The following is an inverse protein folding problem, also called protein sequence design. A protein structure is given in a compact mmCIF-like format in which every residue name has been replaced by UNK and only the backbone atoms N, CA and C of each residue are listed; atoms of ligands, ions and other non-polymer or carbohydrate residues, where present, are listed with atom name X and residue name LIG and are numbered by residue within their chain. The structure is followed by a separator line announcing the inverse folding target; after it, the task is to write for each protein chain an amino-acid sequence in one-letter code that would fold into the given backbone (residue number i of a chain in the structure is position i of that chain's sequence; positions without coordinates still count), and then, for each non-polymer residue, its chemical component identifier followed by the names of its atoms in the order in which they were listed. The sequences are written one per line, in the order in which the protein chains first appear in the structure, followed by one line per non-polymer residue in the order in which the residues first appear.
data_IF_131074965096
#
_entry.id   IF_131074965096
#
_cell.length_a   1.000
_cell.length_b   1.000
_cell.length_c   1.000
_cell.angle_alpha   90.00
_cell.angle_beta   90.00
_cell.angle_gamma   90.00
#
_symmetry.space_group_name_H-M   'P 1'
#
loop_
_entity.id
_entity.type
_entity.pdbx_description
1 polymer ?
#
# COMPACT_ATOMS: atom_id res chain seq x y z
N UNK A 1 -3.32 -21.62 23.99
CA UNK A 1 -2.51 -20.44 23.94
C UNK A 1 -3.90 -20.07 22.25
N UNK A 2 -4.73 -19.17 22.92
CA UNK A 2 -6.06 -18.85 22.09
C UNK A 2 -5.34 -17.81 20.87
N UNK A 3 -4.68 -18.02 19.77
CA UNK A 3 -4.44 -16.84 18.83
C UNK A 3 -5.74 -15.79 19.14
N UNK A 4 -5.81 -14.58 20.07
CA UNK A 4 -6.47 -13.32 19.33
C UNK A 4 -6.32 -13.33 18.25
N UNK A 5 -7.15 -13.75 17.39
CA UNK A 5 -7.47 -13.14 15.88
C UNK A 5 -7.68 -12.08 16.13
N UNK A 6 -7.69 -10.94 15.31
CA UNK A 6 -7.45 -9.60 15.70
C UNK A 6 -9.34 -9.68 14.48
N UNK A 7 -10.14 -9.75 14.84
CA UNK A 7 -11.35 -9.72 13.96
C UNK A 7 -11.50 -8.00 13.71
N UNK A 8 -10.65 -8.42 12.14
CA UNK A 8 -10.63 -7.11 11.71
C UNK A 8 -12.00 -6.91 10.94
N UNK A 9 -12.56 -6.13 11.65
CA UNK A 9 -14.35 -5.43 11.03
C UNK A 9 -13.47 -4.68 9.72
N UNK A 10 -14.23 -5.49 8.66
CA UNK A 10 -14.30 -4.58 7.42
C UNK A 10 -15.83 -4.62 6.92
N UNK A 11 -15.74 -3.22 5.73
CA UNK A 11 -14.24 -2.34 5.52
C UNK A 11 -13.67 -1.96 6.12
N UNK A 12 -12.48 -1.59 6.18
CA UNK A 12 -11.50 -1.23 7.00
C UNK A 12 -10.29 -0.89 6.27
N UNK A 13 -9.83 0.73 6.50
CA UNK A 13 -9.15 1.81 5.65
C UNK A 13 -7.76 0.73 6.61
N UNK A 14 -6.80 0.74 5.48
CA UNK A 14 -6.08 0.10 5.26
C UNK A 14 -4.64 1.06 4.70
N UNK A 15 -3.53 1.32 5.35
CA UNK A 15 -2.50 1.83 5.01
C UNK A 15 -1.25 1.85 4.81
N UNK A 16 -0.43 1.49 3.84
CA UNK A 16 0.66 0.75 3.18
C UNK A 16 1.94 1.97 2.87
N UNK A 17 2.39 2.03 3.56
CA UNK A 17 4.05 2.47 3.27
C UNK A 17 4.75 2.29 2.36
N UNK A 18 4.65 2.23 1.05
CA UNK A 18 5.60 2.04 -0.16
C UNK A 18 6.96 2.93 -0.15
N UNK A 19 7.92 2.39 -0.44
CA UNK A 19 9.36 3.19 -0.38
C UNK A 19 9.95 2.72 -1.90
N UNK A 20 10.14 3.87 -2.62
CA UNK A 20 11.13 3.30 -3.73
C UNK A 20 11.96 4.47 -4.59
N UNK A 21 12.67 4.53 -5.35
CA UNK A 21 13.62 5.08 -6.09
C UNK A 21 12.81 6.07 -7.31
N UNK A 22 11.37 6.21 -7.14
CA UNK A 22 11.02 6.74 -8.19
C UNK A 22 9.31 7.05 -7.86
N UNK A 23 9.62 8.48 -7.82
CA UNK A 23 7.55 8.76 -6.61
C UNK A 23 6.91 8.67 -7.83
N UNK A 24 6.99 8.66 -9.11
CA UNK A 24 6.11 8.92 -9.98
C UNK A 24 5.55 7.60 -10.79
N UNK A 25 6.38 6.79 -11.09
CA UNK A 25 6.14 5.62 -11.19
C UNK A 25 5.66 4.37 -10.27
N UNK A 26 5.89 4.70 -8.75
CA UNK A 26 5.86 4.17 -7.94
C UNK A 26 4.07 4.71 -7.79
N UNK A 27 3.44 6.52 -7.75
CA UNK A 27 2.08 6.52 -7.75
C UNK A 27 1.45 5.89 -8.97
N UNK A 28 2.08 5.81 -10.44
CA UNK A 28 1.35 5.04 -11.40
C UNK A 28 1.09 3.64 -10.96
N UNK A 29 1.91 2.83 -10.44
CA UNK A 29 1.66 1.16 -10.25
C UNK A 29 0.53 1.58 -9.30
N UNK A 30 0.71 2.14 -8.01
CA UNK A 30 -0.61 2.13 -7.07
C UNK A 30 -1.46 2.42 -7.87
N UNK A 31 -1.79 3.89 -8.88
CA UNK A 31 -2.82 4.01 -9.45
C UNK A 31 -3.52 2.73 -10.20
N UNK A 32 -2.53 1.93 -10.91
CA UNK A 32 -3.14 0.65 -11.74
C UNK A 32 -3.15 -0.62 -10.70
N UNK A 33 -2.49 -0.74 -9.49
CA UNK A 33 -2.68 -1.59 -8.39
C UNK A 33 -4.33 -1.38 -7.65
N UNK A 34 -4.41 -0.46 -7.29
CA UNK A 34 -5.51 0.04 -6.75
C UNK A 34 -6.84 0.67 -7.20
N UNK A 35 -7.89 0.17 -6.91
CA UNK A 35 -9.71 0.74 -6.68
C UNK A 35 -9.86 2.00 -6.85
N UNK A 36 -10.41 3.01 -7.20
CA UNK A 36 -10.78 4.14 -7.47
C UNK A 36 -11.11 4.78 -6.27
N UNK A 37 -11.06 4.29 -5.05
CA UNK A 37 -11.20 4.91 -3.29
C UNK A 37 -9.73 4.70 -3.13
N UNK A 38 -8.91 4.83 -2.69
CA UNK A 38 -7.39 5.13 -2.64
C UNK A 38 -7.05 6.49 -2.22
N UNK A 39 -6.86 7.05 -1.10
CA UNK A 39 -6.00 8.12 -0.56
C UNK A 39 -4.45 8.18 -0.55
N UNK A 40 -4.17 8.74 -1.53
CA UNK A 40 -2.30 8.53 -1.51
C UNK A 40 -1.80 10.27 -1.07
N UNK A 41 -0.80 10.02 -0.46
CA UNK A 41 0.10 11.02 0.57
C UNK A 41 1.60 10.96 0.24
N UNK A 42 1.43 11.47 -0.63
CA UNK A 42 3.36 12.04 -0.66
C UNK A 42 3.87 12.10 0.61
N UNK A 43 5.30 11.61 1.19
CA UNK A 43 5.88 11.48 2.23
C UNK A 43 7.43 12.26 1.66
N UNK A 44 7.55 12.40 2.97
CA UNK A 44 9.59 13.39 2.91
C UNK A 44 10.50 12.68 1.92
N UNK A 45 10.75 13.28 0.99
CA UNK A 45 11.54 12.72 -0.30
C UNK A 45 13.26 13.11 0.36
N UNK A 46 14.00 11.91 0.72
CA UNK A 46 15.15 12.48 0.94
C UNK A 46 16.60 12.10 -0.08
N UNK A 47 16.63 13.11 -0.63
CA UNK A 47 17.82 13.10 -1.66
C UNK A 47 18.02 12.12 -2.66
N UNK A 48 17.72 11.12 -2.65
CA UNK A 48 17.12 10.12 -3.48
C UNK A 48 16.23 8.49 -3.10
N UNK A 49 15.26 8.47 -2.39
CA UNK A 49 14.33 8.17 -2.03
C UNK A 49 12.84 8.72 -1.64
N UNK A 50 12.33 7.81 -2.12
CA UNK A 50 11.06 8.57 -2.10
C UNK A 50 10.07 7.68 -1.45
N UNK A 51 9.45 7.90 0.04
CA UNK A 51 8.11 7.16 0.57
C UNK A 51 6.84 7.97 0.09
N UNK A 52 6.05 7.08 0.39
CA UNK A 52 4.35 7.08 -0.11
C UNK A 52 3.53 6.49 0.49
N UNK A 53 2.22 6.51 1.14
CA UNK A 53 1.48 6.46 2.25
C UNK A 53 0.57 6.22 1.10
N UNK A 54 -0.16 4.90 1.28
CA UNK A 54 -1.50 4.82 0.27
C UNK A 54 -2.29 4.20 1.27
N UNK A 55 -3.56 4.95 1.66
CA UNK A 55 -4.74 4.51 2.40
C UNK A 55 -6.04 3.79 1.20
N UNK A 56 -6.13 2.70 1.30
CA UNK A 56 -7.27 2.14 0.62
C UNK A 56 -8.22 1.39 1.62
N UNK A 57 -9.76 1.41 1.68
CA UNK A 57 -10.40 0.62 1.92
C UNK A 57 -10.39 -0.90 1.25
N UNK A 58 -10.07 -1.76 2.52
CA UNK A 58 -9.85 -2.82 1.97
C UNK A 58 -11.52 -3.66 2.64
N UNK A 59 -12.42 -4.44 1.90
CA UNK A 59 -13.35 -5.08 2.17
C UNK A 59 -12.98 -6.61 3.33
N UNK A 60 -12.20 -6.88 2.97
CA UNK A 60 -11.34 -8.89 3.17
C UNK A 60 -10.08 -8.76 3.30
N UNK A 61 -9.79 -9.69 3.89
CA UNK A 61 -8.36 -9.79 3.52
C UNK A 61 -7.46 -10.34 2.42
N UNK A 62 -8.31 -11.00 1.59
CA UNK A 62 -7.84 -11.63 0.43
C UNK A 62 -7.38 -9.85 -0.46
N UNK A 63 -8.38 -9.01 -0.14
CA UNK A 63 -8.36 -7.94 -1.31
C UNK A 63 -6.72 -7.01 -0.88
N UNK A 64 -6.54 -7.16 1.09
CA UNK A 64 -5.42 -6.58 1.03
C UNK A 64 -4.43 -7.23 0.63
N UNK A 65 -4.38 -8.65 0.61
CA UNK A 65 -2.81 -9.63 0.66
C UNK A 65 -2.45 -9.62 -1.18
N UNK A 66 -4.20 -9.42 -2.30
CA UNK A 66 -3.99 -8.96 -3.42
C UNK A 66 -3.15 -7.54 -3.46
N UNK A 67 -3.77 -6.64 -3.03
CA UNK A 67 -2.83 -5.10 -2.97
C UNK A 67 -1.57 -5.15 -2.83
N UNK A 68 -1.30 -5.85 -1.13
CA UNK A 68 -0.01 -5.76 -0.94
C UNK A 68 1.37 -6.50 -1.85
N UNK A 69 0.61 -7.77 -2.76
CA UNK A 69 1.58 -8.55 -3.77
C UNK A 69 1.75 -7.51 -4.81
N UNK A 70 0.57 -7.08 -5.18
CA UNK A 70 0.88 -6.17 -6.59
C UNK A 70 1.67 -5.15 -6.10
N UNK A 71 1.29 -4.91 -5.39
CA UNK A 71 2.57 -3.35 -4.82
C UNK A 71 3.69 -3.86 -4.88
N UNK A 72 3.62 -5.37 -4.09
CA UNK A 72 5.10 -5.49 -3.69
C UNK A 72 6.04 -6.08 -5.24
N UNK A 73 5.32 -6.27 -5.96
CA UNK A 73 6.01 -7.59 -6.97
C UNK A 73 6.01 -6.42 -8.41
N UNK A 74 5.46 -5.14 -7.73
CA UNK A 74 6.40 -4.20 -8.71
C UNK A 74 7.73 -3.50 -9.11
N UNK A 75 8.43 -3.10 -9.69
CA UNK A 75 9.73 -3.26 -9.88
C UNK A 75 10.40 -1.82 -9.20
N UNK A 76 9.30 -1.03 -8.81
CA UNK A 76 9.58 0.20 -8.25
C UNK A 76 9.38 0.59 -7.25
N UNK A 77 8.23 -0.58 -6.58
CA UNK A 77 8.47 -0.30 -5.30
C UNK A 77 9.31 -1.21 -4.43
N UNK A 78 10.43 -0.79 -3.75
CA UNK A 78 11.59 -1.39 -3.11
C UNK A 78 11.13 -1.81 -1.88
N UNK A 79 10.04 -1.55 -1.07
CA UNK A 79 9.72 -1.79 0.43
C UNK A 79 8.45 -1.79 0.53
N UNK A 80 7.54 -2.51 1.18
CA UNK A 80 6.21 -1.91 1.37
C UNK A 80 6.20 -2.13 3.03
N UNK A 81 5.58 -0.86 4.05
CA UNK A 81 5.27 -1.95 5.54
C UNK A 81 3.69 -1.77 5.89
#
# INVERSE_FOLDING_TARGET
MEKKEAKIEYPCTWEFCVFGKDKQKMKEAIDKCLPNHFDHKDSKSHKSFHSQKVKVIVNNEEERNELYKKLQDHPEIKFIL
#
